data_IF_757821783047
#
_entry.id   IF_757821783047
#
_cell.length_a   1.000
_cell.length_b   1.000
_cell.length_c   1.000
_cell.angle_alpha   90.00
_cell.angle_beta   90.00
_cell.angle_gamma   90.00
#
_symmetry.space_group_name_H-M   'P 1'
#
loop_
_entity.id
_entity.type
_entity.pdbx_description
1 polymer ?
#
# COMPACT_ATOMS: atom_id res chain seq x y z
N UNK A 1 2.10 -0.45 10.96
CA UNK A 1 1.63 1.39 11.55
C UNK A 1 0.64 1.48 10.46
N UNK A 2 -0.41 1.82 10.23
CA UNK A 2 -1.73 2.45 9.14
C UNK A 2 -0.76 3.29 8.19
N UNK A 3 -0.55 2.66 7.01
CA UNK A 3 0.03 3.39 5.82
C UNK A 3 -0.47 3.53 5.03
N UNK A 4 -0.46 3.89 3.35
CA UNK A 4 -1.07 3.59 2.29
C UNK A 4 -1.51 2.89 1.69
N UNK A 5 -0.98 1.25 2.17
CA UNK A 5 -1.55 0.36 1.99
C UNK A 5 -2.62 -0.09 2.72
N UNK A 6 -3.16 0.29 3.68
CA UNK A 6 -4.31 0.31 4.70
C UNK A 6 -5.51 0.73 4.14
N UNK A 7 -4.66 2.02 3.77
CA UNK A 7 -6.16 3.26 3.04
C UNK A 7 -6.25 2.62 1.67
N UNK A 8 -5.61 1.79 0.96
CA UNK A 8 -6.46 1.28 -0.39
C UNK A 8 -7.17 0.01 0.06
N UNK A 9 -6.50 -1.00 1.36
CA UNK A 9 -7.67 -2.04 1.89
C UNK A 9 -8.81 -1.74 1.83
N UNK A 10 -9.01 -0.03 3.06
CA UNK A 10 -10.45 0.62 3.51
C UNK A 10 -11.09 0.88 2.24
N UNK A 11 -10.50 1.29 1.28
CA UNK A 11 -11.15 2.08 0.22
C UNK A 11 -11.85 0.65 -0.71
N UNK A 12 -11.13 -0.31 -1.14
CA UNK A 12 -11.54 -0.95 -2.24
C UNK A 12 -12.50 -2.08 -1.50
N UNK A 13 -12.48 -2.21 0.12
CA UNK A 13 -12.70 -3.46 0.19
C UNK A 13 -14.55 -3.19 0.41
N UNK A 14 -15.38 -2.02 0.45
CA UNK A 14 -16.82 -2.16 0.39
C UNK A 14 -16.74 -2.16 -1.18
N UNK A 15 -15.93 -2.31 -1.99
CA UNK A 15 -16.77 -2.99 -3.67
C UNK A 15 -16.38 -4.13 -3.81
N UNK A 16 -15.03 -4.74 -3.52
CA UNK A 16 -14.72 -5.51 -3.54
C UNK A 16 -14.67 -6.97 -2.42
N UNK A 17 -15.59 -6.31 -1.36
CA UNK A 17 -15.87 -7.31 -0.33
C UNK A 17 -13.68 -7.66 0.21
N UNK A 18 -13.67 -9.18 1.00
CA UNK A 18 -12.80 -9.87 1.22
C UNK A 18 -11.48 -9.60 0.49
N UNK A 19 -11.91 -9.92 -0.75
CA UNK A 19 -11.08 -9.92 -1.72
C UNK A 19 -10.04 -9.17 -1.98
N UNK A 20 -10.50 -7.64 -1.91
CA UNK A 20 -10.02 -6.36 -1.42
C UNK A 20 -8.59 -7.00 -0.64
N UNK A 21 -8.24 -7.44 0.25
CA UNK A 21 -6.82 -7.31 0.87
C UNK A 21 -6.04 -8.30 0.30
N UNK A 22 -6.37 -9.86 0.21
CA UNK A 22 -5.68 -10.45 -0.72
C UNK A 22 -5.20 -9.55 -2.25
N UNK A 23 -5.92 -8.85 -2.90
CA UNK A 23 -5.42 -8.22 -4.11
C UNK A 23 -5.07 -7.14 -4.23
N UNK A 24 -4.80 -6.32 -2.99
CA UNK A 24 -4.07 -5.68 -2.39
C UNK A 24 -2.47 -6.14 -1.96
N UNK A 25 -2.40 -7.30 -1.61
CA UNK A 25 -1.33 -8.02 -0.52
C UNK A 25 -0.63 -8.61 -1.95
N UNK A 26 -1.06 -9.24 -2.99
CA UNK A 26 -0.96 -9.97 -4.15
C UNK A 26 0.15 -8.74 -4.93
N UNK A 27 0.10 -7.25 -5.08
CA UNK A 27 0.66 -6.55 -5.68
C UNK A 27 1.98 -5.96 -4.59
N UNK A 28 1.58 -5.89 -3.32
CA UNK A 28 2.44 -5.67 -2.53
C UNK A 28 3.10 -7.43 -2.73
N UNK A 29 3.26 -8.22 -2.77
CA UNK A 29 4.42 -9.34 -2.64
C UNK A 29 4.83 -9.61 -3.93
N UNK A 30 4.41 -9.06 -5.34
CA UNK A 30 4.90 -9.02 -6.33
C UNK A 30 6.45 -8.15 -6.25
N UNK A 31 5.70 -6.77 -5.59
CA UNK A 31 6.85 -6.00 -5.71
C UNK A 31 7.91 -6.45 -4.39
N UNK A 32 7.44 -6.84 -3.17
CA UNK A 32 8.59 -7.54 -2.53
C UNK A 32 9.83 -8.71 -3.36
N UNK A 33 8.75 -9.24 -3.68
CA UNK A 33 9.54 -10.34 -4.70
C UNK A 33 10.63 -9.80 -5.66
N UNK A 34 10.56 -9.05 -6.59
CA UNK A 34 11.25 -8.22 -7.03
C UNK A 34 12.47 -7.75 -6.46
N UNK A 35 12.31 -6.94 -4.94
CA UNK A 35 12.96 -6.25 -4.36
C UNK A 35 13.79 -7.04 -4.02
N UNK A 36 13.29 -7.97 -3.29
CA UNK A 36 14.15 -9.60 -2.41
C UNK A 36 15.25 -10.21 -3.70
N UNK A 37 14.80 -10.13 -5.02
CA UNK A 37 15.17 -10.76 -5.72
C UNK A 37 16.55 -9.86 -6.37
N UNK A 38 16.22 -8.56 -6.38
CA UNK A 38 17.54 -7.41 -6.27
C UNK A 38 18.48 -7.08 -4.92
N UNK A 39 18.13 -7.58 -3.74
CA UNK A 39 19.14 -7.42 -2.90
C UNK A 39 19.69 -8.50 -2.87
N UNK A 40 19.24 -9.91 -2.93
CA UNK A 40 19.97 -10.89 -3.15
C UNK A 40 21.26 -11.02 -3.75
N UNK A 41 21.45 -9.96 -5.08
CA UNK A 41 22.05 -9.91 -6.39
C UNK A 41 23.25 -8.64 -5.96
N UNK A 42 22.49 -8.16 -4.88
CA UNK A 42 23.74 -7.33 -4.54
C UNK A 42 23.40 -5.82 -4.47
N UNK A 43 21.78 -5.51 -4.90
CA UNK A 43 21.40 -3.99 -4.86
C UNK A 43 21.15 -3.20 -3.11
N UNK A 44 21.45 -4.03 -2.37
CA UNK A 44 21.13 -3.54 -1.00
C UNK A 44 21.69 -2.18 -0.59
N UNK A 45 23.54 -1.90 -1.04
CA UNK A 45 23.82 -0.73 -0.87
C UNK A 45 23.65 0.35 -1.73
N UNK A 46 22.82 -0.06 -3.10
CA UNK A 46 22.23 1.18 -3.74
C UNK A 46 20.53 1.51 -3.28
N UNK A 47 20.30 0.91 -2.23
CA UNK A 47 18.47 1.31 -2.02
C UNK A 47 19.36 2.34 -0.88
N UNK A 48 20.11 2.38 -0.04
CA UNK A 48 20.78 3.08 0.81
C UNK A 48 21.53 4.56 0.62
N UNK A 49 21.46 4.47 -0.76
CA UNK A 49 22.20 5.44 -1.51
C UNK A 49 20.68 7.15 -1.10
N UNK A 50 21.24 8.15 -0.44
CA UNK A 50 20.32 8.94 -0.13
C UNK A 50 19.59 9.81 -1.64
N UNK A 51 20.45 9.73 -2.77
CA UNK A 51 19.75 10.11 -4.12
C UNK A 51 18.34 8.86 -4.39
N UNK A 52 18.79 7.47 -4.28
CA UNK A 52 17.56 6.20 -4.89
C UNK A 52 16.39 6.66 -3.74
N UNK A 53 16.42 7.18 -2.27
CA UNK A 53 15.67 6.92 -1.25
C UNK A 53 14.51 8.94 -1.86
N UNK A 54 15.54 9.49 -1.90
CA UNK A 54 14.69 10.80 -2.98
C UNK A 54 13.69 10.74 -3.91
N UNK A 55 14.43 9.77 -4.57
CA UNK A 55 13.73 9.88 -5.91
C UNK A 55 12.58 8.32 -5.52
N UNK A 56 12.30 7.43 -4.63
CA UNK A 56 11.37 6.64 -4.31
C UNK A 56 10.86 7.63 -3.92
N UNK A 57 11.11 8.53 -2.89
CA UNK A 57 10.27 9.70 -2.05
C UNK A 57 9.03 10.17 -2.68
N UNK A 58 10.14 11.11 -3.63
CA UNK A 58 9.01 11.62 -4.66
C UNK A 58 8.26 11.16 -5.91
N UNK A 59 8.70 10.32 -5.96
CA UNK A 59 7.77 9.46 -6.88
C UNK A 59 6.45 8.93 -6.13
N UNK A 60 6.64 8.40 -5.30
CA UNK A 60 5.62 7.52 -3.87
C UNK A 60 4.48 8.65 -3.76
N UNK A 61 5.19 9.92 -3.33
CA UNK A 61 4.39 11.33 -3.12
C UNK A 61 3.56 11.45 -4.36
N UNK A 62 4.35 11.88 -5.34
CA UNK A 62 3.61 12.15 -6.36
C UNK A 62 2.33 11.01 -6.55
N UNK A 63 1.80 9.82 -6.73
CA UNK A 63 1.10 9.36 -7.20
C UNK A 63 0.11 9.21 -5.45
N UNK A 64 0.40 9.31 -4.15
CA UNK A 64 -0.50 9.73 -3.37
C UNK A 64 -1.36 10.51 -3.47
N UNK A 65 -0.40 11.57 -4.39
CA UNK A 65 -1.73 12.82 -4.34
C UNK A 65 -1.96 12.72 -5.79
N UNK A 66 -1.54 11.42 -7.07
CA UNK A 66 -2.91 11.22 -8.03
C UNK A 66 -4.17 10.10 -6.94
N UNK A 67 -3.48 9.31 -6.17
CA UNK A 67 -4.55 8.87 -5.80
C UNK A 67 -5.55 9.61 -4.88
N UNK A 68 -5.35 10.25 -4.16
CA UNK A 68 -6.05 11.44 -3.34
C UNK A 68 -6.94 12.02 -4.21
N UNK A 69 -6.03 12.28 -5.06
CA UNK A 69 -7.07 13.63 -6.17
C UNK A 69 -8.16 12.69 -6.89
N UNK A 70 -7.97 11.45 -7.13
CA UNK A 70 -8.74 10.54 -7.33
C UNK A 70 -10.06 10.14 -6.32
N UNK A 71 -9.59 9.78 -5.64
CA UNK A 71 -10.66 9.75 -3.81
C UNK A 71 -11.64 11.37 -3.71
N UNK A 72 -10.73 12.32 -4.38
CA UNK A 72 -11.54 13.30 -3.77
C UNK A 72 -12.58 13.72 -4.88
N UNK A 73 -11.67 13.47 -6.26
CA UNK A 73 -12.96 13.03 -7.40
C UNK A 73 -14.36 12.45 -7.31
N UNK A 74 -13.81 11.60 -7.13
CA UNK A 74 -15.01 10.28 -6.96
C UNK A 74 -16.24 11.26 -5.43
N UNK A 75 -15.50 11.43 -4.38
CA UNK A 75 -16.32 11.91 -3.45
C UNK A 75 -17.48 12.92 -3.95
N UNK A 76 -16.75 13.76 -4.84
CA UNK A 76 -17.48 15.56 -5.15
C UNK A 76 -18.40 14.64 -6.15
N UNK A 77 -17.98 13.68 -7.23
CA UNK A 77 -19.11 13.09 -8.39
C UNK A 77 -20.54 12.63 -7.10
N UNK A 78 -19.97 11.97 -6.01
CA UNK A 78 -21.14 11.05 -5.27
C UNK A 78 -21.63 11.61 -3.93
N UNK A 79 -21.93 12.99 -4.17
CA UNK A 79 -21.91 14.24 -3.41
C UNK A 79 -23.66 13.63 -3.11
N UNK A 80 -24.82 13.24 -3.91
CA UNK A 80 -26.46 13.40 -3.89
C UNK A 80 -26.39 12.58 -3.25
N UNK A 81 -25.72 11.23 -2.88
CA UNK A 81 -26.15 9.94 -2.56
C UNK A 81 -24.98 8.63 -2.88
N UNK A 82 -25.00 8.18 -2.13
CA UNK A 82 -23.50 6.63 -2.74
C UNK A 82 -25.20 5.87 -3.20
N UNK A 83 -25.47 6.25 -4.05
CA UNK A 83 -25.99 5.32 -5.18
C UNK A 83 -24.90 3.90 -5.64
N UNK A 84 -25.02 2.86 -4.82
CA UNK A 84 -24.27 1.71 -4.93
C UNK A 84 -24.00 1.21 -5.93
N UNK A 85 -25.62 1.44 -7.15
CA UNK A 85 -25.31 0.77 -8.60
C UNK A 85 -24.73 1.73 -9.74
N UNK A 86 -24.57 2.89 -9.37
CA UNK A 86 -24.15 3.86 -10.14
C UNK A 86 -22.74 3.60 -10.70
N UNK A 87 -21.58 3.32 -9.95
CA UNK A 87 -20.24 2.79 -9.94
C UNK A 87 -20.38 1.16 -9.84
N UNK A 88 -21.35 0.87 -10.79
CA UNK A 88 -21.18 -0.58 -11.84
C UNK A 88 -20.02 -0.57 -12.71
N UNK A 89 -18.99 0.04 -12.66
CA UNK A 89 -17.65 -0.37 -13.39
C UNK A 89 -16.82 -1.39 -11.96
N UNK A 90 -16.81 -2.69 -12.81
CA UNK A 90 -15.90 -3.08 -11.41
C UNK A 90 -14.43 -2.75 -11.00
N UNK A 91 -14.23 -2.06 -10.15
CA UNK A 91 -12.93 -1.64 -9.65
C UNK A 91 -12.55 -3.31 -10.32
N UNK A 92 -11.47 -2.80 -11.29
CA UNK A 92 -10.20 -4.20 -12.15
C UNK A 92 -9.67 -4.81 -11.06
N UNK A 93 -9.48 -5.92 -10.91
CA UNK A 93 -8.66 -6.66 -10.05
C UNK A 93 -7.07 -6.22 -10.30
N UNK A 94 -6.76 -6.22 -11.13
CA UNK A 94 -5.61 -5.26 -11.83
C UNK A 94 -5.26 -4.31 -11.23
N UNK A 95 -6.29 -3.17 -11.31
CA UNK A 95 -6.38 -1.76 -10.60
C UNK A 95 -5.89 -1.98 -9.17
N UNK A 96 -6.33 -3.10 -8.53
CA UNK A 96 -6.22 -3.40 -7.27
C UNK A 96 -5.25 -3.47 -6.33
N UNK A 97 -4.54 -4.65 -7.48
CA UNK A 97 -3.43 -4.86 -7.33
C UNK A 97 -2.09 -4.26 -7.78
N UNK A 98 -2.19 -3.30 -8.56
CA UNK A 98 -1.32 -2.24 -8.56
C UNK A 98 -1.37 -0.77 -8.07
N UNK A 99 -2.94 -0.88 -7.25
CA UNK A 99 -2.72 0.10 -6.09
C UNK A 99 -2.04 -0.23 -5.15
N UNK A 100 -1.81 -1.72 -4.88
CA UNK A 100 -0.92 -2.30 -3.68
C UNK A 100 0.35 -2.40 -3.99
N UNK A 101 1.09 -2.38 -5.19
CA UNK A 101 2.35 -2.36 -5.70
C UNK A 101 2.75 -0.93 -5.36
N UNK A 102 1.88 0.17 -5.42
CA UNK A 102 2.48 1.99 -5.50
C UNK A 102 1.97 2.46 -4.24
N UNK A 103 1.03 1.95 -3.49
CA UNK A 103 0.90 1.99 -1.89
C UNK A 103 1.68 2.15 -1.11
N UNK A 104 2.59 -0.13 -1.86
CA UNK A 104 3.41 0.23 -1.06
C UNK A 104 4.91 0.91 -1.20
N UNK A 105 5.23 0.92 -2.32
CA UNK A 105 6.42 1.82 -2.64
C UNK A 105 6.39 3.45 -2.39
N UNK A 106 4.95 3.72 -2.05
CA UNK A 106 4.83 5.38 -1.46
C UNK A 106 5.12 5.46 0.19
N UNK A 107 5.34 3.50 0.80
CA UNK A 107 5.00 3.60 2.16
C UNK A 107 6.51 4.05 2.42
N UNK A 108 6.92 4.75 3.04
CA UNK A 108 8.66 5.60 3.42
C UNK A 108 9.08 4.21 4.63
N UNK A 109 8.01 3.62 5.31
CA UNK A 109 8.27 2.97 6.66
C UNK A 109 8.50 1.47 5.55
N UNK A 110 8.36 1.30 4.54
CA UNK A 110 8.11 0.13 3.94
C UNK A 110 9.44 0.23 3.42
N UNK A 111 10.35 0.85 2.94
CA UNK A 111 11.89 1.27 2.76
C UNK A 111 12.75 1.36 3.49
N UNK A 112 12.48 1.87 5.03
CA UNK A 112 12.77 1.61 6.24
C UNK A 112 13.11 0.62 7.04
N UNK A 113 11.87 -0.57 7.03
CA UNK A 113 11.71 -1.53 7.37
C UNK A 113 12.43 -2.78 6.39
N UNK A 114 12.68 -2.49 4.86
CA UNK A 114 13.42 -2.97 4.09
C UNK A 114 14.79 -2.74 4.57
N UNK A 115 15.83 -1.36 4.75
CA UNK A 115 16.77 -1.15 4.84
C UNK A 115 17.17 -1.51 6.08
N UNK A 116 16.39 -2.05 7.58
CA UNK A 116 17.06 -2.41 8.33
C UNK A 116 16.61 -3.84 8.97
N UNK A 117 15.24 -4.40 9.28
CA UNK A 117 14.40 -5.33 9.79
C UNK A 117 14.71 -6.96 8.48
N UNK A 118 14.58 -5.92 7.46
CA UNK A 118 14.16 -6.52 6.76
C UNK A 118 15.81 -7.09 6.10
N UNK A 119 16.59 -6.29 5.70
CA UNK A 119 18.21 -6.78 5.52
C UNK A 119 18.28 -7.68 6.67
N UNK A 120 18.32 -7.87 7.84
CA UNK A 120 18.70 -8.35 8.83
C UNK A 120 18.22 -9.51 9.08
N UNK A 121 16.77 -9.90 8.86
CA UNK A 121 16.33 -11.19 8.65
C UNK A 121 16.53 -12.09 7.66
N UNK A 122 17.17 -11.09 6.47
CA UNK A 122 17.20 -11.40 4.78
C UNK A 122 19.03 -11.88 5.08
N UNK A 123 19.60 -11.25 5.39
CA UNK A 123 20.78 -11.96 5.69
C UNK A 123 20.99 -13.55 6.63
N UNK A 124 20.62 -13.03 7.50
CA UNK A 124 20.04 -15.15 8.24
C UNK A 124 19.42 -15.68 7.53
N UNK A 125 18.58 -15.61 6.82
CA UNK A 125 17.82 -16.39 5.92
C UNK A 125 18.71 -17.07 5.03
N UNK A 126 19.47 -16.38 4.10
CA UNK A 126 21.01 -15.94 3.42
C UNK A 126 21.37 -17.68 3.65
N UNK A 127 22.12 -17.48 4.78
CA UNK A 127 22.87 -18.61 5.38
C UNK A 127 22.39 -20.00 5.48
N UNK A 128 21.00 -20.41 5.50
CA UNK A 128 19.90 -21.35 4.88
C UNK A 128 19.90 -21.50 3.51
N UNK A 129 20.56 -21.10 2.57
CA UNK A 129 20.41 -21.15 1.06
C UNK A 129 19.01 -20.27 0.80
N UNK A 130 18.45 -21.17 -0.71
CA UNK A 130 17.01 -21.03 -0.83
C UNK A 130 15.87 -21.13 -0.09
N UNK A 131 16.24 -22.31 0.59
CA UNK A 131 15.45 -22.71 1.50
C UNK A 131 15.07 -21.35 2.88
N UNK A 132 15.99 -20.80 3.18
CA UNK A 132 16.05 -19.62 3.77
C UNK A 132 15.41 -19.26 3.64
N UNK A 133 15.46 -18.26 2.42
CA UNK A 133 14.91 -17.09 1.70
C UNK A 133 13.41 -17.55 1.23
N UNK A 134 13.13 -18.35 1.00
CA UNK A 134 12.03 -18.72 0.57
C UNK A 134 11.07 -18.80 1.99
N UNK A 135 11.31 -19.51 3.10
CA UNK A 135 10.84 -19.55 4.39
C UNK A 135 10.33 -17.84 4.79
N UNK A 136 11.63 -17.10 4.86
CA UNK A 136 11.21 -16.03 5.38
C UNK A 136 10.60 -15.23 4.30
N UNK A 137 10.25 -15.15 2.95
CA UNK A 137 9.46 -14.52 1.75
C UNK A 137 7.97 -14.79 2.68
N UNK A 138 7.79 -15.94 2.27
CA UNK A 138 6.57 -16.53 2.51
C UNK A 138 6.04 -16.64 3.78
N UNK A 139 7.10 -16.46 4.88
CA UNK A 139 6.06 -16.42 6.16
C UNK A 139 5.88 -14.98 6.34
N UNK A 140 6.24 -14.13 5.62
CA UNK A 140 6.06 -12.08 5.62
C UNK A 140 5.05 -12.45 5.18
N UNK A 141 4.82 -12.45 3.78
CA UNK A 141 3.31 -12.50 2.72
C UNK A 141 2.54 -13.27 3.57
N UNK A 142 2.75 -14.12 4.23
CA UNK A 142 1.32 -14.57 4.72
C UNK A 142 1.17 -13.56 5.83
N UNK A 143 2.11 -13.15 7.03
CA UNK A 143 1.77 -12.57 7.85
C UNK A 143 0.63 -10.96 7.04
N UNK A 144 1.22 -10.39 6.00
CA UNK A 144 0.20 -9.63 5.69
C UNK A 144 -1.02 -10.18 4.82
N UNK A 145 -1.00 -11.58 4.34
CA UNK A 145 -2.19 -11.97 3.84
C UNK A 145 -3.28 -11.61 4.96
N UNK A 146 -2.82 -13.04 6.01
CA UNK A 146 -3.83 -12.50 7.05
C UNK A 146 -4.29 -11.38 7.68
N UNK A 147 -3.56 -10.55 7.66
CA UNK A 147 -3.97 -9.25 8.54
C UNK A 147 -4.91 -8.61 7.45
N UNK A 148 -4.50 -8.55 6.39
CA UNK A 148 -5.04 -7.21 5.11
C UNK A 148 -6.68 -8.42 4.64
N UNK A 149 -6.43 -9.42 4.63
CA UNK A 149 -7.70 -10.45 4.70
C UNK A 149 -8.66 -10.19 5.49
N UNK A 150 -8.31 -10.11 7.37
CA UNK A 150 -8.90 -10.17 8.16
C UNK A 150 -9.64 -8.66 8.28
N UNK A 151 -8.77 -7.46 8.08
CA UNK A 151 -9.42 -6.01 7.78
C UNK A 151 -10.14 -6.21 6.94
N UNK A 152 -10.06 -6.48 5.50
CA UNK A 152 -11.10 -6.60 4.73
C UNK A 152 -11.97 -7.47 4.73
N UNK A 153 -11.87 -8.36 5.70
CA UNK A 153 -13.24 -9.34 6.21
C UNK A 153 -14.07 -8.73 6.84
N UNK A 154 -13.63 -7.93 7.94
CA UNK A 154 -14.13 -7.08 8.86
C UNK A 154 -14.91 -6.17 8.09
N UNK A 155 -14.12 -5.33 7.60
CA UNK A 155 -15.21 -4.13 6.85
C UNK A 155 -16.11 -5.14 6.12
N UNK A 156 -16.05 -5.78 5.26
CA UNK A 156 -17.01 -6.56 4.49
C UNK A 156 -18.02 -7.24 4.99
N UNK A 157 -18.06 -7.56 6.02
CA UNK A 157 -18.78 -8.53 7.72
C UNK A 157 -19.52 -7.21 8.21
N UNK A 158 -19.13 -6.30 8.28
CA UNK A 158 -19.84 -4.26 8.84
C UNK A 158 -20.37 -3.70 8.02
N UNK A 159 -20.40 -4.04 6.85
CA UNK A 159 -21.11 -3.38 5.23
C UNK A 159 -22.62 -2.88 5.60
N UNK A 160 -23.14 -3.64 6.60
CA UNK A 160 -24.76 -3.50 6.80
C UNK A 160 -24.67 -2.59 8.28
N UNK A 161 -23.90 -1.95 8.49
CA UNK A 161 -23.73 -0.91 9.53
C UNK A 161 -22.96 0.33 8.52
N UNK A 162 -22.04 0.15 7.89
CA UNK A 162 -21.72 1.34 7.31
C UNK A 162 -22.70 1.92 6.14
N UNK A 163 -23.27 3.02 6.84
CA UNK A 163 -23.84 4.01 6.32
C UNK A 163 -23.20 4.61 5.51
N UNK A 164 -23.81 5.59 3.73
CA UNK A 164 -23.17 5.97 3.08
C UNK A 164 -23.01 7.02 3.97
N UNK A 165 -23.42 7.88 4.85
CA UNK A 165 -22.30 9.19 5.31
C UNK A 165 -21.41 8.75 5.92
N UNK A 166 -21.29 7.57 6.83
CA UNK A 166 -19.84 6.98 7.23
C UNK A 166 -19.00 6.50 6.48
N UNK A 167 -19.49 6.08 5.17
CA UNK A 167 -18.60 5.61 3.98
C UNK A 167 -17.91 6.75 3.82
N UNK A 168 -18.27 8.13 3.20
CA UNK A 168 -18.04 8.55 2.58
C UNK A 168 -16.94 10.14 3.71
N UNK A 169 -17.18 10.26 5.03
CA UNK A 169 -16.73 10.72 5.97
C UNK A 169 -15.34 10.10 6.20
N UNK A 170 -15.55 8.48 6.12
CA UNK A 170 -14.30 7.52 6.02
C UNK A 170 -13.04 7.65 5.16
N UNK A 171 -13.97 7.80 3.76
CA UNK A 171 -13.20 8.39 2.79
C UNK A 171 -12.13 9.50 2.38
N UNK A 172 -12.80 11.06 3.03
CA UNK A 172 -12.88 12.07 2.87
C UNK A 172 -11.60 11.86 4.10
N UNK A 173 -11.86 11.86 5.25
CA UNK A 173 -10.48 11.70 6.27
C UNK A 173 -8.90 10.71 5.64
N UNK A 174 -9.47 9.89 4.94
CA UNK A 174 -8.77 8.79 4.11
C UNK A 174 -7.81 9.69 3.13
N UNK A 175 -8.35 10.37 2.25
CA UNK A 175 -7.75 11.19 0.99
C UNK A 175 -7.59 12.25 1.57
N UNK A 176 -7.77 13.18 2.76
CA UNK A 176 -7.02 13.97 3.31
C UNK A 176 -5.87 13.48 4.61
N UNK A 177 -6.16 12.27 4.87
CA UNK A 177 -4.22 11.77 5.09
C UNK A 177 -3.34 11.26 3.93
N UNK A 178 -3.77 10.74 2.90
CA UNK A 178 -3.20 10.39 2.12
C UNK A 178 -2.21 11.71 1.49
N UNK A 179 -3.35 12.70 1.36
CA UNK A 179 -2.66 14.29 0.94
C UNK A 179 -1.80 15.01 1.98
N UNK A 180 -2.27 14.49 3.35
CA UNK A 180 -1.18 15.25 4.51
C UNK A 180 0.18 14.37 3.98
N UNK A 181 0.02 13.18 4.17
CA UNK A 181 1.42 12.04 3.85
C UNK A 181 2.07 12.56 2.33
N UNK A 182 1.57 12.52 1.35
CA UNK A 182 2.02 13.13 0.23
C UNK A 182 2.75 14.32 0.12
N UNK A 183 2.67 15.13 1.20
CA UNK A 183 2.59 16.86 1.40
C UNK A 183 3.87 16.54 2.67
N UNK A 184 3.66 15.79 3.36
CA UNK A 184 4.63 14.91 3.93
C UNK A 184 6.27 14.92 3.12
N UNK A 185 6.18 13.94 2.21
CA UNK A 185 6.78 13.42 1.73
C UNK A 185 7.60 14.44 0.52
N UNK A 186 6.79 15.07 -0.04
CA UNK A 186 7.42 15.66 -0.99
C UNK A 186 8.38 17.39 -0.50
N UNK A 187 8.14 17.67 0.69
CA UNK A 187 8.74 18.07 1.89
C UNK A 187 10.03 17.47 2.57
N UNK A 188 10.20 16.59 2.74
CA UNK A 188 11.06 15.62 3.23
C UNK A 188 12.15 15.19 2.49
N UNK A 189 11.75 14.52 0.78
CA UNK A 189 12.68 14.51 -0.30
C UNK A 189 13.38 15.31 -0.62
N UNK A 190 12.31 16.82 -0.21
CA UNK A 190 12.92 18.23 -0.89
C UNK A 190 14.13 18.69 0.10
N UNK A 191 14.21 18.51 1.38
CA UNK A 191 14.91 18.63 2.70
C UNK A 191 15.85 17.82 2.79
N UNK A 192 15.74 16.44 1.96
CA UNK A 192 16.89 15.27 1.50
C UNK A 192 18.32 15.53 0.56
N UNK A 193 17.47 17.13 0.17
CA UNK A 193 18.41 17.40 -1.52
C UNK A 193 19.61 18.64 -0.65
N UNK A 194 19.53 19.26 0.54
CA UNK A 194 20.23 20.25 0.92
C UNK A 194 21.38 19.63 1.88
#
# INVERSE_FOLDING_TARGET
MPGPMLAVVLAESPRQGVRAGPLVVLGHALLELVLLAALVVGLGSVLERPGVQTALALVGGAMLLWTAAGAFRFVAQNRAGLDWRRDERPSGRWRTVFAGVWSSLANPYWTIWWATIGLGLLTKAYVLGVAGLAAFYVGHIIGDLTWFTAVSGAIAAGRRFITPRVYTIVLAISAVLLLAMAVWFLASGLRGLG
#
